data_IF_752558376998
#
_entry.id   IF_752558376998
#
_cell.length_a   1.000
_cell.length_b   1.000
_cell.length_c   1.000
_cell.angle_alpha   90.00
_cell.angle_beta   90.00
_cell.angle_gamma   90.00
#
_symmetry.space_group_name_H-M   'P 1'
#
loop_
_entity.id
_entity.type
_entity.pdbx_description
1 polymer ?
#
# COMPACT_ATOMS: atom_id res chain seq x y z
N UNK A 1 27.98 23.86 21.30
CA UNK A 1 26.89 23.95 22.18
C UNK A 1 25.61 24.79 21.81
N UNK A 2 25.06 23.67 21.42
CA UNK A 2 23.58 24.52 20.51
C UNK A 2 23.07 23.42 21.62
N UNK A 3 22.34 23.73 22.77
CA UNK A 3 21.51 22.68 23.32
C UNK A 3 19.85 23.20 22.64
N UNK A 4 19.63 22.30 21.43
CA UNK A 4 18.26 21.97 20.71
C UNK A 4 17.24 21.87 22.12
N UNK A 5 16.49 22.84 22.63
CA UNK A 5 15.50 23.01 23.18
C UNK A 5 14.47 22.54 22.39
N UNK A 6 14.41 20.83 23.01
CA UNK A 6 13.42 19.64 22.72
C UNK A 6 11.87 20.55 23.07
N UNK A 7 11.43 20.89 22.09
CA UNK A 7 9.98 21.44 21.77
C UNK A 7 9.17 20.43 22.20
N UNK A 8 8.17 20.70 23.73
CA UNK A 8 7.80 19.60 24.37
C UNK A 8 6.66 18.80 23.26
N UNK A 9 6.88 17.11 23.21
CA UNK A 9 6.14 16.37 22.34
C UNK A 9 4.71 16.63 21.45
N UNK A 10 3.95 17.02 22.98
CA UNK A 10 2.55 17.76 22.62
C UNK A 10 2.54 19.15 22.24
N UNK A 11 3.55 20.03 21.75
CA UNK A 11 3.41 21.31 21.24
C UNK A 11 3.75 20.96 19.51
N UNK A 12 5.07 19.58 19.05
CA UNK A 12 5.00 19.41 18.32
C UNK A 12 3.65 18.31 17.43
N UNK A 13 3.08 17.99 18.30
CA UNK A 13 1.75 17.16 18.38
C UNK A 13 0.27 18.28 17.89
N UNK A 14 0.45 19.24 18.39
CA UNK A 14 -0.52 20.42 18.19
C UNK A 14 -0.40 21.28 16.77
N UNK A 15 0.89 21.46 16.96
CA UNK A 15 1.49 21.92 15.84
C UNK A 15 0.93 21.43 14.35
N UNK A 16 1.25 20.09 14.53
CA UNK A 16 0.74 19.33 13.17
C UNK A 16 -0.52 19.11 13.19
N UNK A 17 -1.29 18.55 14.15
CA UNK A 17 -3.04 19.04 14.37
C UNK A 17 -3.38 20.16 13.81
N UNK A 18 -2.83 20.95 13.88
CA UNK A 18 -2.99 22.72 13.78
C UNK A 18 -3.27 22.62 12.03
N UNK A 19 -2.01 22.11 11.56
CA UNK A 19 -1.99 22.25 10.00
C UNK A 19 -2.80 21.74 9.53
N UNK A 20 -2.84 20.05 10.08
CA UNK A 20 -3.97 19.01 9.73
C UNK A 20 -5.42 19.78 9.12
N UNK A 21 -5.62 20.46 10.08
CA UNK A 21 -7.05 21.11 10.98
C UNK A 21 -6.96 21.81 9.38
N UNK A 22 -6.33 22.86 9.28
CA UNK A 22 -6.00 24.49 8.67
C UNK A 22 -5.96 22.92 6.92
N UNK A 23 -5.66 21.85 6.32
CA UNK A 23 -5.72 21.32 5.03
C UNK A 23 -7.07 21.06 5.18
N UNK A 24 -7.79 20.55 6.34
CA UNK A 24 -9.15 19.96 5.74
C UNK A 24 -10.28 21.02 5.91
N UNK A 25 -9.97 22.32 6.46
CA UNK A 25 -10.89 23.39 6.00
C UNK A 25 -11.07 23.60 4.55
N UNK A 26 -9.40 23.98 4.20
CA UNK A 26 -9.49 24.14 2.53
C UNK A 26 -9.79 23.42 1.84
N UNK A 27 -9.68 22.12 2.17
CA UNK A 27 -10.08 21.48 1.34
C UNK A 27 -11.61 21.37 1.19
N UNK A 28 -12.21 21.06 2.43
CA UNK A 28 -13.64 21.66 2.87
C UNK A 28 -14.13 22.54 1.64
N UNK A 29 -13.19 24.04 1.36
CA UNK A 29 -13.92 25.29 0.90
C UNK A 29 -13.67 24.86 -0.41
N UNK A 30 -12.75 24.48 -0.72
CA UNK A 30 -12.43 23.66 -2.69
C UNK A 30 -13.55 22.48 -2.88
N UNK A 31 -13.92 21.63 -2.20
CA UNK A 31 -15.18 20.86 -2.43
C UNK A 31 -16.29 21.45 -2.77
N UNK A 32 -16.36 22.10 -1.79
CA UNK A 32 -17.88 23.32 -1.89
C UNK A 32 -17.76 23.84 -3.47
N UNK A 33 -16.91 24.69 -4.01
CA UNK A 33 -16.56 25.02 -5.03
C UNK A 33 -17.04 24.33 -5.93
N UNK A 34 -16.04 22.93 -5.95
CA UNK A 34 -16.26 22.31 -7.56
C UNK A 34 -17.00 20.90 -7.18
N UNK A 35 -17.72 20.51 -6.54
CA UNK A 35 -18.62 19.18 -6.13
C UNK A 35 -19.79 20.07 -5.28
N UNK A 36 -20.31 20.75 -4.97
CA UNK A 36 -20.97 21.58 -4.15
C UNK A 36 -21.64 21.49 -2.50
N UNK A 37 -22.42 22.30 -2.32
CA UNK A 37 -22.83 22.25 -0.85
C UNK A 37 -22.70 20.79 -0.15
N UNK A 38 -23.48 19.78 -0.62
CA UNK A 38 -24.17 18.57 -0.20
C UNK A 38 -22.37 17.83 0.14
N UNK A 39 -21.72 17.99 -0.95
CA UNK A 39 -20.34 17.07 -0.54
C UNK A 39 -19.54 17.69 0.21
N UNK A 40 -19.53 18.98 -0.18
CA UNK A 40 -18.65 20.04 1.42
C UNK A 40 -19.66 19.51 2.90
N UNK A 41 -20.64 19.21 2.59
CA UNK A 41 -20.98 18.92 3.87
C UNK A 41 -21.07 17.56 4.47
N UNK A 42 -21.22 16.86 3.79
CA UNK A 42 -20.72 15.59 3.91
C UNK A 42 -19.31 15.40 4.39
N UNK A 43 -18.34 15.90 3.94
CA UNK A 43 -16.94 15.85 3.92
C UNK A 43 -16.78 16.83 5.88
N UNK A 44 -17.28 17.61 6.09
CA UNK A 44 -17.30 18.65 6.99
C UNK A 44 -17.64 17.47 8.30
N UNK A 45 -18.77 16.32 8.04
CA UNK A 45 -19.10 15.33 9.23
C UNK A 45 -17.39 14.46 8.95
N UNK A 46 -17.02 14.27 8.18
CA UNK A 46 -15.73 13.29 8.06
C UNK A 46 -14.39 13.36 8.98
N UNK A 47 -14.13 14.90 8.34
CA UNK A 47 -12.92 15.28 8.63
C UNK A 47 -12.48 15.66 10.02
N UNK A 48 -13.39 15.79 10.78
CA UNK A 48 -13.14 15.91 12.60
C UNK A 48 -12.83 14.94 13.07
N UNK A 49 -13.21 13.64 13.05
CA UNK A 49 -13.07 12.39 13.22
C UNK A 49 -11.54 12.24 12.85
N UNK A 50 -11.36 12.55 11.75
CA UNK A 50 -9.77 12.00 10.74
C UNK A 50 -9.03 12.75 11.56
N UNK A 51 -9.36 13.95 11.98
CA UNK A 51 -8.24 15.10 12.71
C UNK A 51 -7.67 14.59 13.72
N UNK A 52 -9.14 14.09 14.73
CA UNK A 52 -9.16 13.52 15.94
C UNK A 52 -8.24 12.48 15.86
N UNK A 53 -7.99 11.15 15.34
CA UNK A 53 -7.46 10.07 14.85
C UNK A 53 -6.15 10.37 14.63
N UNK A 54 -5.52 11.55 13.93
CA UNK A 54 -4.52 12.05 13.34
C UNK A 54 -3.56 12.78 14.94
N UNK A 55 -4.57 13.36 15.40
CA UNK A 55 -3.87 14.53 16.84
C UNK A 55 -3.76 13.23 17.47
N UNK A 56 -4.25 11.93 17.78
CA UNK A 56 -3.63 11.09 18.93
C UNK A 56 -2.27 10.23 18.57
N UNK A 57 -2.51 10.16 16.77
CA UNK A 57 -1.64 9.58 16.49
C UNK A 57 -0.42 10.31 16.56
N UNK A 58 -0.30 11.17 16.06
CA UNK A 58 0.55 12.41 16.42
C UNK A 58 1.35 12.78 18.16
N UNK A 59 0.32 12.80 19.16
CA UNK A 59 0.49 12.94 20.42
C UNK A 59 1.21 11.54 20.51
N UNK A 60 1.19 10.14 20.19
CA UNK A 60 2.12 9.00 20.47
C UNK A 60 3.33 8.78 19.77
N UNK A 61 2.93 9.29 18.37
CA UNK A 61 4.28 9.32 17.62
C UNK A 61 5.68 10.24 18.51
N UNK A 62 5.22 11.07 18.68
CA UNK A 62 6.26 12.26 19.83
C UNK A 62 6.68 12.11 21.00
N UNK A 63 5.55 11.08 21.71
CA UNK A 63 5.65 10.69 23.09
C UNK A 63 6.73 9.62 23.06
N UNK A 64 6.58 8.19 22.03
CA UNK A 64 7.20 7.41 21.84
C UNK A 64 8.48 7.82 21.19
N UNK A 65 8.82 8.71 20.35
CA UNK A 65 10.40 9.43 19.89
C UNK A 65 10.43 9.32 18.71
N UNK A 66 9.11 8.41 17.61
CA UNK A 66 9.38 7.86 16.80
C UNK A 66 9.42 9.03 15.53
N UNK A 67 9.79 8.76 14.15
CA UNK A 67 9.93 10.04 13.21
C UNK A 67 8.18 10.31 12.81
N UNK A 68 8.12 11.40 12.60
CA UNK A 68 7.27 11.34 12.26
C UNK A 68 6.41 12.09 10.70
N UNK A 69 7.62 11.91 10.16
CA UNK A 69 7.33 12.10 8.54
C UNK A 69 6.07 11.30 7.83
N UNK A 70 6.34 9.90 7.99
CA UNK A 70 5.22 8.64 7.80
C UNK A 70 4.14 9.21 7.67
N UNK A 71 3.72 9.27 9.52
CA UNK A 71 2.72 10.27 9.59
C UNK A 71 1.80 11.12 8.98
N UNK A 72 2.46 12.06 8.73
CA UNK A 72 2.38 13.20 8.30
C UNK A 72 1.63 13.59 6.81
N UNK A 73 3.04 12.16 6.13
CA UNK A 73 2.00 12.22 4.74
C UNK A 73 1.08 11.51 4.31
N UNK A 74 0.93 10.59 5.26
CA UNK A 74 -0.12 9.12 5.31
C UNK A 74 -1.77 10.16 5.37
N UNK A 75 -1.68 11.02 6.54
CA UNK A 75 -2.86 11.95 7.20
C UNK A 75 -3.12 13.09 6.45
N UNK A 76 -2.07 13.93 5.01
CA UNK A 76 -2.59 13.94 3.80
C UNK A 76 -2.99 13.68 2.75
N UNK A 77 -2.74 12.85 2.45
CA UNK A 77 -3.18 11.81 1.40
C UNK A 77 -4.78 11.21 2.23
N UNK A 78 -4.64 11.03 3.33
CA UNK A 78 -6.07 10.36 3.90
C UNK A 78 -6.88 11.81 3.67
N UNK A 79 -6.38 12.65 3.98
CA UNK A 79 -7.59 14.24 4.00
C UNK A 79 -7.94 13.84 2.72
N UNK A 80 -6.96 14.03 1.28
CA UNK A 80 -7.73 14.23 0.41
C UNK A 80 -8.19 13.26 -0.30
N UNK A 81 -8.05 11.83 0.13
CA UNK A 81 -8.83 10.84 -0.07
C UNK A 81 -10.26 10.74 0.32
N UNK A 82 -10.41 11.16 1.44
CA UNK A 82 -11.78 11.35 2.18
C UNK A 82 -12.52 12.49 1.34
N UNK A 83 -11.92 13.81 0.72
CA UNK A 83 -12.54 14.87 0.01
C UNK A 83 -12.42 13.92 -1.20
N UNK A 84 -12.25 13.16 -1.90
CA UNK A 84 -12.38 12.86 -3.00
C UNK A 84 -13.50 11.76 -2.90
N UNK A 85 -13.44 10.84 -1.88
CA UNK A 85 -14.81 10.00 -1.69
C UNK A 85 -16.06 10.80 -1.51
N UNK A 86 -16.03 11.68 -0.73
CA UNK A 86 -16.90 12.64 -0.38
C UNK A 86 -18.00 13.02 -1.61
N UNK A 87 -17.09 13.53 -2.14
CA UNK A 87 -17.21 14.42 -3.81
C UNK A 87 -17.99 13.04 -4.38
N UNK A 88 -17.31 11.91 -4.86
CA UNK A 88 -17.70 11.15 -5.50
C UNK A 88 -19.01 10.26 -4.99
N UNK A 89 -19.12 10.04 -3.66
CA UNK A 89 -20.20 9.36 -2.91
C UNK A 89 -20.63 10.45 -1.66
N UNK A 90 -21.09 11.38 -1.57
CA UNK A 90 -21.88 12.07 -0.20
C UNK A 90 -22.32 11.52 0.77
N UNK A 91 -23.45 10.71 0.74
CA UNK A 91 -24.19 9.22 1.03
C UNK A 91 -23.33 8.26 1.85
N UNK A 92 -21.96 8.05 1.65
CA UNK A 92 -21.05 7.02 1.91
C UNK A 92 -20.42 7.77 3.39
N UNK A 93 -20.48 9.16 3.70
CA UNK A 93 -20.00 10.13 4.53
C UNK A 93 -19.66 9.23 5.72
N UNK A 94 -21.08 8.70 6.28
CA UNK A 94 -21.01 7.91 7.44
C UNK A 94 -19.70 6.46 7.40
N UNK A 95 -19.78 5.64 6.68
CA UNK A 95 -19.15 4.74 6.58
C UNK A 95 -17.38 5.08 6.23
N UNK A 96 -17.21 6.24 5.53
CA UNK A 96 -15.79 6.78 5.74
C UNK A 96 -15.62 7.15 7.46
N UNK A 97 -16.75 7.92 8.29
CA UNK A 97 -16.38 7.71 9.37
C UNK A 97 -16.07 6.51 9.81
N UNK A 98 -16.44 5.56 10.00
CA UNK A 98 -16.29 4.60 10.73
C UNK A 98 -14.80 3.76 10.17
N UNK A 99 -14.47 3.83 9.17
CA UNK A 99 -12.57 3.32 8.26
C UNK A 99 -11.73 3.96 9.28
N UNK A 100 -12.34 5.87 9.38
CA UNK A 100 -10.91 6.09 10.12
C UNK A 100 -11.20 5.89 11.86
N UNK A 101 -12.11 5.61 11.91
CA UNK A 101 -12.11 5.13 13.60
C UNK A 101 -11.72 3.44 14.01
N UNK A 102 -12.19 3.12 13.00
CA UNK A 102 -11.25 1.21 12.60
C UNK A 102 -9.94 1.01 12.37
N UNK A 103 -9.82 2.32 11.48
CA UNK A 103 -8.03 2.49 11.44
C UNK A 103 -7.03 2.89 12.40
N UNK A 104 -7.46 3.95 13.33
CA UNK A 104 -7.17 4.07 14.58
C UNK A 104 -7.08 3.05 15.47
N UNK A 105 -8.15 2.26 15.80
CA UNK A 105 -7.84 1.31 16.49
C UNK A 105 -6.87 -0.10 16.05
N UNK A 106 -7.34 0.06 14.77
CA UNK A 106 -6.17 -1.27 13.88
C UNK A 106 -4.72 -0.60 14.43
N UNK A 107 -4.24 0.59 13.90
CA UNK A 107 -3.08 1.32 14.10
C UNK A 107 -2.74 1.01 15.92
N UNK A 108 -3.54 0.93 16.85
CA UNK A 108 -3.77 0.37 18.23
C UNK A 108 -2.94 -1.21 18.47
N UNK A 109 -3.80 -2.12 17.83
CA UNK A 109 -3.85 -3.45 17.49
C UNK A 109 -2.33 -3.64 16.70
N UNK A 110 -1.81 -2.43 15.85
CA UNK A 110 -1.01 -3.34 14.76
C UNK A 110 0.50 -2.77 16.11
N UNK A 111 0.14 -2.16 16.74
CA UNK A 111 1.58 -1.36 17.61
C UNK A 111 1.69 -2.35 18.87
N UNK A 112 0.41 -3.14 18.76
CA UNK A 112 0.58 -4.39 20.37
C UNK A 112 1.13 -5.51 19.60
N UNK A 113 0.81 -5.65 18.47
CA UNK A 113 1.68 -6.68 17.54
C UNK A 113 3.08 -6.27 17.30
N UNK A 114 3.01 -5.64 17.26
CA UNK A 114 4.80 -5.00 16.73
C UNK A 114 5.35 -5.43 18.51
N UNK A 115 4.87 -4.76 19.28
CA UNK A 115 5.51 -5.15 20.99
C UNK A 115 5.62 -6.53 20.89
N UNK A 116 4.82 -7.79 20.73
CA UNK A 116 4.82 -9.15 20.26
C UNK A 116 5.73 -9.12 20.15
N UNK A 117 5.78 -8.95 18.55
CA UNK A 117 7.16 -9.18 17.83
C UNK A 117 8.39 -9.13 18.07
N UNK A 118 8.52 -8.33 19.35
CA UNK A 118 9.97 -7.94 19.97
C UNK A 118 10.28 -8.41 21.16
N UNK A 119 9.30 -9.54 21.49
CA UNK A 119 9.53 -10.98 22.36
C UNK A 119 9.36 -12.38 21.91
N UNK A 120 8.70 -12.16 20.63
CA UNK A 120 8.43 -14.00 20.46
C UNK A 120 9.69 -14.18 19.53
N UNK A 121 9.97 -15.39 19.48
CA UNK A 121 11.55 -15.88 18.48
C UNK A 121 10.82 -16.17 17.09
N UNK A 122 12.12 -15.19 16.36
CA UNK A 122 11.73 -15.61 14.72
C UNK A 122 11.17 -16.91 14.18
N UNK A 123 11.22 -17.69 14.66
CA UNK A 123 11.29 -19.11 14.01
C UNK A 123 9.85 -19.06 14.03
N UNK A 124 9.33 -19.12 15.64
CA UNK A 124 7.88 -18.89 15.91
C UNK A 124 7.23 -18.32 15.10
N UNK A 125 7.55 -16.95 14.87
CA UNK A 125 6.74 -15.45 14.28
C UNK A 125 6.90 -16.29 12.86
N UNK A 126 7.39 -17.02 12.10
CA UNK A 126 7.82 -16.75 10.51
C UNK A 126 7.19 -18.40 10.48
N UNK A 127 6.48 -19.41 11.37
CA UNK A 127 5.71 -20.35 11.07
C UNK A 127 4.72 -20.32 11.44
N UNK A 128 4.04 -18.87 12.29
CA UNK A 128 2.67 -18.80 12.39
C UNK A 128 2.49 -17.42 10.84
N UNK A 129 3.43 -16.92 10.38
CA UNK A 129 2.84 -15.98 9.37
C UNK A 129 3.27 -17.15 8.18
N UNK A 130 3.44 -18.37 7.84
CA UNK A 130 3.30 -19.64 6.71
C UNK A 130 1.72 -20.16 7.07
N UNK A 131 1.45 -20.72 8.57
CA UNK A 131 -0.14 -20.82 8.40
C UNK A 131 -0.66 -20.40 8.15
N UNK A 132 -0.87 -18.83 8.74
CA UNK A 132 -1.90 -17.66 8.94
C UNK A 132 -2.21 -17.85 7.10
N UNK A 133 -1.18 -17.60 6.42
CA UNK A 133 -1.17 -17.30 4.94
C UNK A 133 -1.67 -18.05 4.16
N UNK A 134 -1.66 -19.88 4.53
CA UNK A 134 -2.24 -20.82 3.82
C UNK A 134 -3.34 -20.63 4.22
N UNK A 135 -3.75 -20.73 5.55
CA UNK A 135 -5.29 -20.68 5.95
C UNK A 135 -5.97 -19.78 5.59
N UNK A 136 -5.60 -18.42 5.39
CA UNK A 136 -6.30 -17.33 4.85
C UNK A 136 -6.25 -17.59 3.25
N UNK A 137 -5.29 -18.06 2.57
CA UNK A 137 -5.53 -18.56 1.10
C UNK A 137 -6.83 -19.56 0.88
N UNK A 138 -6.96 -20.85 1.63
CA UNK A 138 -7.80 -21.62 2.09
C UNK A 138 -8.82 -21.00 2.42
N UNK A 139 -9.41 -20.58 3.10
CA UNK A 139 -10.36 -19.97 3.61
C UNK A 139 -10.69 -18.47 2.54
N UNK A 140 -9.90 -17.76 2.02
CA UNK A 140 -10.52 -17.15 0.96
C UNK A 140 -11.23 -17.46 0.16
N UNK A 141 -10.85 -19.19 -1.07
CA UNK A 141 -11.15 -19.98 -1.64
C UNK A 141 -12.41 -20.38 -1.15
N UNK A 142 -12.69 -21.16 -0.33
CA UNK A 142 -13.65 -21.81 -0.56
C UNK A 142 -14.98 -20.49 0.48
N UNK A 143 -14.58 -19.28 1.08
CA UNK A 143 -15.84 -18.58 1.48
C UNK A 143 -16.13 -17.15 0.96
N UNK A 144 -15.07 -16.90 0.01
CA UNK A 144 -15.06 -15.43 -0.46
C UNK A 144 -16.16 -15.44 -1.60
N UNK A 145 -16.90 -14.79 -1.63
CA UNK A 145 -17.59 -14.80 -3.04
C UNK A 145 -17.07 -13.70 -4.47
N UNK A 146 -16.67 -14.64 -5.27
CA UNK A 146 -15.95 -14.15 -6.37
C UNK A 146 -16.75 -12.53 -7.11
N UNK A 147 -15.88 -11.26 -7.38
CA UNK A 147 -15.98 -10.56 -8.06
C UNK A 147 -14.59 -10.27 -9.41
N UNK A 148 -15.84 -9.64 -10.03
CA UNK A 148 -14.84 -10.36 -11.59
C UNK A 148 -13.59 -11.01 -11.59
N UNK A 149 -14.09 -12.37 -11.42
CA UNK A 149 -13.42 -14.09 -11.04
C UNK A 149 -12.47 -13.79 -9.74
N UNK A 150 -12.06 -13.07 -9.26
CA UNK A 150 -11.02 -12.49 -8.52
C UNK A 150 -11.81 -13.00 -6.92
N UNK A 151 -11.49 -13.88 -5.85
CA UNK A 151 -11.70 -14.29 -4.45
C UNK A 151 -10.87 -13.69 -3.37
N UNK A 152 -11.26 -12.31 -3.61
CA UNK A 152 -10.43 -11.38 -2.60
C UNK A 152 -11.05 -10.90 -0.89
N UNK A 153 -12.17 -10.97 -1.04
CA UNK A 153 -13.26 -10.16 -0.68
C UNK A 153 -14.01 -11.46 0.48
N UNK A 154 -14.62 -11.27 1.80
CA UNK A 154 -14.98 -11.49 2.72
C UNK A 154 -15.69 -10.48 3.31
N UNK A 155 -17.33 -10.95 2.99
CA UNK A 155 -18.58 -9.84 3.58
C UNK A 155 -18.83 -10.56 5.13
N UNK A 156 -18.76 -9.29 5.86
CA UNK A 156 -18.87 -9.53 7.53
C UNK A 156 -19.90 -7.95 7.59
N UNK A 157 -20.62 -8.26 8.05
CA UNK A 157 -22.24 -7.81 8.78
C UNK A 157 -22.23 -6.51 7.68
N UNK A 158 -22.46 -6.47 6.85
CA UNK A 158 -22.74 -5.78 5.31
C UNK A 158 -21.46 -5.41 4.79
N UNK A 159 -20.62 -5.69 5.29
CA UNK A 159 -19.43 -4.81 4.56
C UNK A 159 -18.66 -5.59 4.02
N UNK A 160 -17.51 -5.11 2.97
CA UNK A 160 -17.10 -6.18 2.07
C UNK A 160 -15.49 -5.48 2.78
N UNK A 161 -14.55 -6.75 2.93
CA UNK A 161 -13.27 -6.26 3.44
C UNK A 161 -12.20 -7.47 2.92
N UNK A 162 -11.35 -6.79 2.03
CA UNK A 162 -10.93 -7.85 1.10
C UNK A 162 -9.40 -8.10 2.61
N UNK A 163 -9.56 -9.21 2.38
CA UNK A 163 -8.56 -10.10 3.26
C UNK A 163 -6.88 -10.20 2.64
N UNK A 164 -6.85 -9.82 1.55
CA UNK A 164 -5.92 -9.82 0.56
C UNK A 164 -4.77 -8.71 0.95
N UNK A 165 -5.24 -7.30 1.32
CA UNK A 165 -4.37 -6.48 1.84
C UNK A 165 -4.02 -6.52 3.31
N UNK A 166 -4.48 -7.58 4.17
CA UNK A 166 -4.02 -8.00 5.41
C UNK A 166 -2.91 -8.83 5.31
N UNK A 167 -3.02 -9.73 4.06
CA UNK A 167 -1.92 -10.59 3.77
C UNK A 167 -0.59 -9.85 3.37
N UNK A 168 -0.53 -8.81 2.89
CA UNK A 168 0.68 -8.35 2.45
C UNK A 168 1.46 -7.98 3.63
N UNK A 169 0.85 -7.84 5.08
CA UNK A 169 1.60 -7.48 5.94
C UNK A 169 2.04 -8.68 7.16
N UNK A 170 1.20 -9.90 6.57
CA UNK A 170 2.06 -10.97 7.22
C UNK A 170 2.92 -11.54 6.17
N UNK A 171 2.95 -11.04 4.81
CA UNK A 171 4.10 -11.48 4.38
C UNK A 171 5.31 -10.41 4.60
N UNK A 172 4.68 -9.55 4.62
CA UNK A 172 6.02 -8.67 5.21
C UNK A 172 7.08 -9.53 6.16
N UNK A 173 5.88 -9.13 7.25
CA UNK A 173 6.67 -10.14 8.87
C UNK A 173 7.11 -11.57 8.89
N UNK A 174 6.60 -12.07 8.17
CA UNK A 174 7.16 -13.40 7.82
C UNK A 174 8.30 -13.71 6.93
N UNK A 175 8.61 -12.81 5.56
CA UNK A 175 9.46 -12.84 4.98
C UNK A 175 10.71 -11.84 5.62
N UNK A 176 10.42 -10.83 6.47
CA UNK A 176 11.48 -10.15 7.77
C UNK A 176 11.66 -11.69 8.74
N UNK A 177 11.29 -12.23 9.10
CA UNK A 177 11.14 -13.32 9.77
C UNK A 177 12.44 -14.03 9.53
N UNK A 178 12.37 -14.38 8.13
CA UNK A 178 12.61 -15.46 7.08
C UNK A 178 14.14 -14.79 6.89
N UNK A 179 14.44 -14.17 6.47
CA UNK A 179 15.95 -13.63 5.81
C UNK A 179 17.13 -12.75 6.73
N UNK A 180 16.17 -12.63 7.88
CA UNK A 180 16.67 -11.76 9.36
C UNK A 180 17.31 -12.55 10.49
N UNK A 181 16.85 -13.76 10.28
CA UNK A 181 16.86 -15.08 11.30
C UNK A 181 18.08 -15.35 11.56
N UNK A 182 18.57 -14.92 13.18
CA UNK A 182 19.99 -15.39 13.21
C UNK A 182 20.07 -17.07 13.71
N UNK A 183 19.03 -17.46 13.40
CA UNK A 183 19.55 -18.88 14.51
C UNK A 183 19.41 -19.96 13.28
N UNK A 184 19.60 -19.31 12.17
CA UNK A 184 19.55 -20.12 10.85
C UNK A 184 20.37 -19.98 10.25
N UNK A 185 20.67 -21.05 9.43
CA UNK A 185 22.06 -20.84 8.78
C UNK A 185 21.52 -20.24 7.25
N UNK A 186 22.16 -19.38 6.06
CA UNK A 186 21.90 -19.16 5.30
C UNK A 186 21.15 -19.73 4.50
N UNK A 187 21.28 -21.17 3.83
CA UNK A 187 20.47 -22.03 3.06
C UNK A 187 19.36 -22.09 4.14
N UNK A 188 19.06 -22.24 4.89
CA UNK A 188 17.44 -22.35 5.66
C UNK A 188 16.98 -20.85 5.23
N UNK A 189 17.17 -20.11 5.52
CA UNK A 189 16.67 -18.38 5.08
C UNK A 189 16.19 -18.48 3.99
N UNK A 190 16.98 -18.95 2.71
CA UNK A 190 16.88 -18.77 1.53
C UNK A 190 15.26 -19.41 1.21
N UNK A 191 15.82 -21.23 1.62
CA UNK A 191 15.03 -22.10 1.58
C UNK A 191 13.25 -21.59 2.27
N UNK A 192 13.55 -20.96 2.72
CA UNK A 192 12.16 -20.59 4.21
C UNK A 192 12.16 -19.22 3.17
N UNK A 193 12.62 -18.06 2.84
CA UNK A 193 11.93 -16.95 2.37
C UNK A 193 11.31 -17.35 0.57
N UNK A 194 11.86 -18.24 0.26
CA UNK A 194 11.13 -19.55 -1.57
C UNK A 194 9.92 -20.11 -0.97
N UNK A 195 9.88 -20.57 0.46
CA UNK A 195 8.82 -21.56 1.18
C UNK A 195 7.80 -20.29 0.89
N UNK A 196 7.90 -19.39 1.54
CA UNK A 196 6.74 -18.20 1.69
C UNK A 196 6.40 -17.44 0.28
N UNK A 197 7.06 -17.34 -0.29
CA UNK A 197 6.81 -16.64 -1.64
C UNK A 197 6.23 -17.65 -2.47
N UNK A 198 6.51 -18.95 -2.91
CA UNK A 198 5.70 -20.16 -2.82
C UNK A 198 4.24 -19.96 -2.48
N UNK A 199 3.94 -20.41 -1.56
CA UNK A 199 2.77 -20.35 -0.88
C UNK A 199 2.12 -18.58 -1.45
N UNK A 200 2.57 -17.93 -1.23
CA UNK A 200 2.08 -16.17 -1.41
C UNK A 200 1.81 -16.27 -3.47
N UNK A 201 2.05 -16.95 -4.31
CA UNK A 201 2.84 -17.12 -5.71
C UNK A 201 0.98 -17.94 -5.93
N UNK A 202 1.23 -19.03 -5.05
CA UNK A 202 0.33 -20.08 -5.36
C UNK A 202 -1.47 -19.70 -4.71
N UNK A 203 -0.71 -19.27 -3.54
CA UNK A 203 -2.64 -18.36 -3.01
C UNK A 203 -3.09 -17.61 -3.94
N UNK A 204 -1.88 -16.48 -4.65
CA UNK A 204 -2.51 -15.84 -5.54
C UNK A 204 -3.33 -16.17 -6.84
N UNK A 205 -2.68 -17.03 -7.00
CA UNK A 205 -2.95 -17.64 -8.89
C UNK A 205 -4.18 -18.09 -8.26
N UNK A 206 -4.10 -18.96 -7.27
CA UNK A 206 -5.45 -19.70 -7.35
C UNK A 206 -6.99 -18.58 -6.88
N UNK A 207 -6.91 -17.18 -6.25
CA UNK A 207 -7.30 -16.38 -5.65
C UNK A 207 -7.52 -15.40 -7.41
N UNK A 208 -6.94 -15.61 -8.30
CA UNK A 208 -6.74 -14.84 -9.82
C UNK A 208 -6.48 -13.48 -9.31
N UNK A 209 -5.97 -13.14 -8.83
CA UNK A 209 -5.17 -11.73 -7.87
C UNK A 209 -3.71 -11.42 -8.01
N UNK A 210 -3.46 -11.00 -9.21
CA UNK A 210 -2.12 -10.80 -9.70
C UNK A 210 -2.01 -9.04 -9.31
N UNK A 211 -2.66 -8.29 -9.03
CA UNK A 211 -2.04 -7.09 -8.98
C UNK A 211 -1.20 -6.76 -7.01
N UNK A 212 -2.04 -7.55 -6.08
CA UNK A 212 -1.49 -8.27 -5.14
C UNK A 212 -0.37 -8.68 -4.91
N UNK A 213 -0.03 -9.71 -5.90
CA UNK A 213 1.01 -10.35 -5.94
C UNK A 213 2.45 -9.80 -6.42
N UNK A 214 1.95 -8.99 -7.31
CA UNK A 214 3.20 -7.88 -8.16
C UNK A 214 3.78 -6.86 -6.82
N UNK A 215 2.88 -5.90 -6.05
CA UNK A 215 3.37 -5.84 -4.94
C UNK A 215 3.99 -6.51 -4.01
N UNK A 216 3.49 -7.53 -3.51
CA UNK A 216 4.38 -8.23 -2.75
C UNK A 216 5.76 -8.73 -3.43
N UNK A 217 5.58 -9.15 -4.70
CA UNK A 217 6.63 -9.65 -5.06
C UNK A 217 8.14 -8.04 -4.92
N UNK A 218 7.37 -7.03 -5.46
CA UNK A 218 8.33 -6.09 -5.21
C UNK A 218 8.65 -5.60 -4.23
N UNK A 219 8.23 -5.65 -3.10
CA UNK A 219 8.38 -5.58 -1.78
C UNK A 219 9.50 -6.45 -1.50
N UNK A 220 9.20 -7.99 -1.53
CA UNK A 220 9.71 -8.91 -0.94
C UNK A 220 11.37 -8.62 -1.75
N UNK A 221 11.58 -8.28 -3.15
CA UNK A 221 12.55 -7.41 -3.61
C UNK A 221 13.38 -6.65 -3.44
N UNK A 222 12.73 -5.44 -2.63
CA UNK A 222 13.71 -4.36 -2.18
C UNK A 222 14.09 -5.10 -0.35
N UNK A 223 13.07 -5.60 0.30
CA UNK A 223 14.06 -6.03 1.37
C UNK A 223 14.87 -7.42 1.38
N UNK A 224 14.81 -7.96 0.03
CA UNK A 224 15.91 -9.00 -0.13
C UNK A 224 17.18 -7.80 -0.50
N UNK A 225 17.32 -7.04 -1.34
CA UNK A 225 18.03 -5.90 -2.19
C UNK A 225 18.73 -5.67 -0.81
N UNK A 226 18.08 -4.96 0.32
CA UNK A 226 18.51 -4.54 1.47
C UNK A 226 18.94 -5.40 2.80
N UNK A 227 18.55 -6.47 3.00
CA UNK A 227 19.11 -7.54 3.87
C UNK A 227 19.38 -8.71 3.94
N UNK A 228 19.89 -9.00 2.22
CA UNK A 228 20.41 -10.18 1.70
C UNK A 228 21.77 -9.83 1.09
N UNK A 229 22.27 -10.82 0.63
CA UNK A 229 23.70 -11.05 0.06
C UNK A 229 23.34 -10.57 -1.48
N UNK A 230 24.26 -9.89 -2.07
CA UNK A 230 23.60 -9.63 -3.81
C UNK A 230 23.54 -10.87 -3.97
N UNK A 231 24.22 -12.11 -4.03
CA UNK A 231 24.19 -13.30 -4.53
C UNK A 231 22.95 -13.98 -4.43
N UNK A 232 21.92 -13.82 -3.27
CA UNK A 232 20.83 -14.51 -2.94
C UNK A 232 19.74 -13.09 -3.88
N UNK A 233 20.40 -12.12 -3.43
CA UNK A 233 19.11 -11.75 -4.23
C UNK A 233 19.03 -11.66 -5.56
N UNK A 234 19.61 -11.91 -6.41
CA UNK A 234 20.01 -12.52 -8.03
C UNK A 234 19.45 -13.82 -7.78
N UNK A 235 19.89 -14.53 -6.65
CA UNK A 235 19.03 -16.27 -7.04
C UNK A 235 17.43 -16.31 -6.69
N UNK A 236 17.43 -15.16 -5.78
CA UNK A 236 15.59 -14.90 -5.56
C UNK A 236 14.87 -14.43 -6.53
N UNK A 237 15.70 -13.12 -7.78
CA UNK A 237 15.26 -12.56 -8.90
C UNK A 237 14.80 -13.79 -10.30
N UNK A 238 16.03 -14.24 -10.09
CA UNK A 238 16.43 -15.37 -11.03
C UNK A 238 15.15 -16.53 -11.02
N UNK A 239 15.39 -17.54 -9.82
CA UNK A 239 13.84 -18.00 -9.30
C UNK A 239 12.53 -17.44 -9.83
N UNK A 240 12.29 -16.28 -9.49
CA UNK A 240 10.92 -15.59 -9.90
C UNK A 240 10.85 -15.37 -11.31
N UNK A 241 12.21 -15.18 -11.90
CA UNK A 241 11.97 -15.04 -13.46
C UNK A 241 11.78 -16.37 -14.11
N UNK A 242 12.17 -17.30 -13.78
CA UNK A 242 12.24 -18.66 -14.19
C UNK A 242 11.06 -19.31 -13.62
N UNK A 243 10.17 -19.50 -12.58
CA UNK A 243 8.52 -19.45 -12.09
C UNK A 243 7.94 -18.83 -12.80
N UNK A 244 7.68 -17.25 -13.14
CA UNK A 244 7.55 -16.92 -13.68
C UNK A 244 6.93 -16.60 -15.63
N UNK A 245 8.51 -17.12 -15.80
CA UNK A 245 8.82 -17.44 -17.00
C UNK A 245 7.80 -18.85 -17.66
N UNK A 246 7.78 -19.89 -16.47
CA UNK A 246 7.43 -20.98 -16.39
C UNK A 246 5.61 -20.79 -16.22
N UNK A 247 5.08 -20.45 -15.44
CA UNK A 247 3.85 -19.67 -15.01
C UNK A 247 3.34 -19.20 -16.46
N UNK A 248 3.89 -18.17 -16.96
CA UNK A 248 3.09 -17.38 -18.12
C UNK A 248 3.07 -19.02 -19.67
N UNK A 249 4.28 -19.78 -19.81
CA UNK A 249 3.89 -20.81 -21.03
C UNK A 249 3.00 -21.65 -20.12
N UNK A 250 2.75 -21.70 -18.83
CA UNK A 250 1.65 -22.73 -18.35
C UNK A 250 0.25 -22.46 -18.78
N UNK A 251 0.39 -20.55 -18.47
CA UNK A 251 -1.16 -19.75 -18.63
C UNK A 251 -1.27 -19.72 -20.60
N UNK A 252 -0.23 -19.64 -20.81
CA UNK A 252 -0.63 -19.95 -22.37
C UNK A 252 -0.87 -21.09 -23.32
N UNK A 253 -0.31 -22.21 -22.69
CA UNK A 253 -1.09 -23.74 -22.85
C UNK A 253 -2.29 -23.93 -22.74
N UNK A 254 -2.68 -23.75 -21.10
CA UNK A 254 -3.92 -23.31 -20.49
C UNK A 254 -5.25 -22.71 -21.82
N UNK A 255 -4.63 -21.95 -22.08
CA UNK A 255 -5.17 -20.77 -23.65
C UNK A 255 -5.71 -21.65 -24.68
N UNK A 256 -4.55 -22.43 -25.00
CA UNK A 256 -4.94 -23.09 -26.22
C UNK A 256 -5.61 -24.22 -26.04
N UNK A 257 -6.31 -24.89 -24.58
CA UNK A 257 -7.15 -25.78 -24.54
C UNK A 257 -8.47 -25.39 -24.75
N UNK A 258 -9.22 -26.41 -25.71
CA UNK A 258 -10.54 -26.39 -25.58
C UNK A 258 -11.58 -27.29 -24.75
N UNK A 259 -12.34 -26.29 -24.04
CA UNK A 259 -12.81 -27.17 -22.33
C UNK A 259 -12.29 -27.00 -21.67
N UNK A 260 -11.20 -26.71 -20.95
CA UNK A 260 -10.30 -26.97 -20.17
C UNK A 260 -11.04 -26.85 -18.67
N UNK A 261 -11.16 -28.15 -18.04
CA UNK A 261 -10.98 -27.67 -16.79
C UNK A 261 -10.24 -27.96 -15.42
N UNK A 262 -11.24 -27.83 -14.19
CA UNK A 262 -10.19 -28.04 -12.71
C UNK A 262 -9.36 -26.59 -12.90
N UNK A 263 -7.84 -26.67 -12.68
CA UNK A 263 -6.50 -25.73 -12.60
C UNK A 263 -6.38 -25.35 -14.05
N UNK A 264 -6.81 -25.95 -14.73
CA UNK A 264 -6.32 -25.61 -16.45
C UNK A 264 -7.82 -24.49 -17.16
N UNK A 265 -8.89 -24.59 -16.37
CA UNK A 265 -10.20 -23.47 -16.56
C UNK A 265 -9.45 -21.99 -15.58
N UNK A 266 -9.06 -21.93 -14.48
CA UNK A 266 -8.45 -21.21 -13.92
C UNK A 266 -7.44 -20.64 -14.57
N UNK A 267 -6.12 -21.62 -15.02
CA UNK A 267 -5.27 -20.54 -15.71
C UNK A 267 -5.40 -20.08 -16.88
N UNK A 268 -6.50 -20.84 -18.01
CA UNK A 268 -7.23 -20.10 -18.99
C UNK A 268 -8.04 -18.49 -18.81
N UNK A 269 -8.54 -18.26 -17.27
CA UNK A 269 -9.55 -17.14 -17.09
C UNK A 269 -8.10 -16.29 -16.55
N UNK A 270 -6.96 -16.96 -15.84
CA UNK A 270 -5.60 -15.97 -15.62
C UNK A 270 -4.89 -14.83 -17.01
N UNK A 271 -4.88 -16.13 -17.92
CA UNK A 271 -4.29 -15.46 -18.76
C UNK A 271 -4.78 -14.25 -19.99
N UNK A 272 -6.53 -14.61 -20.37
CA UNK A 272 -7.44 -14.13 -20.32
C UNK A 272 -7.05 -12.69 -19.93
N UNK A 273 -6.89 -12.38 -18.84
CA UNK A 273 -7.03 -11.23 -17.96
C UNK A 273 -5.96 -10.55 -18.27
N UNK A 274 -4.30 -10.92 -18.34
CA UNK A 274 -3.27 -10.80 -18.58
C UNK A 274 -3.11 -10.41 -19.56
N UNK A 275 -3.72 -11.11 -20.97
CA UNK A 275 -3.42 -10.54 -22.32
C UNK A 275 -4.25 -9.23 -22.43
N UNK A 276 -5.40 -9.14 -21.92
CA UNK A 276 -5.90 -7.74 -22.11
C UNK A 276 -5.02 -6.71 -21.62
N UNK A 277 -4.67 -7.25 -20.47
CA UNK A 277 -3.69 -5.89 -19.79
C UNK A 277 -2.53 -5.93 -21.01
N UNK A 278 -1.44 -6.71 -21.30
CA UNK A 278 -0.72 -6.49 -21.74
C UNK A 278 -0.69 -6.15 -23.03
N UNK A 279 -1.98 -6.54 -23.98
CA UNK A 279 -2.37 -5.62 -25.23
C UNK A 279 -2.49 -4.04 -25.22
N UNK A 280 -2.99 -3.65 -24.36
CA UNK A 280 -3.07 -2.22 -24.07
C UNK A 280 -1.54 -1.92 -23.06
N UNK A 281 -1.21 -2.10 -23.12
CA UNK A 281 0.44 -1.86 -22.25
C UNK A 281 0.63 -0.48 -22.95
N UNK A 282 1.21 0.38 -22.45
CA UNK A 282 1.90 1.74 -22.69
C UNK A 282 1.11 2.37 -24.16
N UNK A 283 -0.34 2.09 -24.87
CA UNK A 283 -0.93 2.51 -25.44
C UNK A 283 -0.91 3.89 -25.30
N UNK A 284 -0.81 4.97 -26.27
CA UNK A 284 -0.79 6.57 -25.69
C UNK A 284 -1.67 7.12 -27.54
N UNK A 285 -1.97 6.29 -27.84
CA UNK A 285 -2.77 6.86 -29.42
C UNK A 285 -3.82 5.77 -29.15
N UNK A 286 -5.28 6.38 -29.13
CA UNK A 286 -6.11 5.68 -28.59
C UNK A 286 -7.42 5.95 -30.02
N UNK A 287 -6.52 6.43 -31.52
CA UNK A 287 -7.53 6.90 -32.61
C UNK A 287 -7.44 5.46 -33.27
N UNK A 288 -6.29 4.62 -33.12
CA UNK A 288 -6.21 3.77 -33.94
C UNK A 288 -7.35 2.32 -33.32
N UNK A 289 -7.70 2.62 -32.25
CA UNK A 289 -8.88 1.71 -32.08
C UNK A 289 -10.26 1.33 -32.50
N UNK A 290 -11.02 0.70 -32.46
CA UNK A 290 -12.11 0.76 -33.07
C UNK A 290 -13.35 1.22 -32.33
N UNK A 291 -14.13 1.41 -32.11
CA UNK A 291 -15.20 1.78 -31.67
C UNK A 291 -15.27 0.88 -30.27
N UNK A 292 -15.49 -0.11 -30.73
CA UNK A 292 -15.69 -1.60 -29.77
C UNK A 292 -14.93 -1.81 -28.90
N UNK A 293 -13.31 -1.68 -29.39
CA UNK A 293 -12.80 -2.16 -28.47
C UNK A 293 -12.42 -0.80 -27.60
N UNK A 294 -12.45 0.46 -27.85
CA UNK A 294 -13.15 1.50 -26.85
C UNK A 294 -14.35 1.49 -26.08
N UNK A 295 -14.98 1.14 -26.40
CA UNK A 295 -16.50 0.91 -25.54
C UNK A 295 -16.20 -0.40 -24.58
N UNK A 296 -15.47 -1.22 -25.31
CA UNK A 296 -15.47 -2.77 -24.30
C UNK A 296 -13.99 -2.97 -23.51
N UNK A 297 -12.99 -3.87 -24.22
CA UNK A 297 -11.67 -3.44 -23.75
C UNK A 297 -10.55 -2.72 -23.07
N UNK A 298 -10.90 -2.01 -23.85
CA UNK A 298 -9.86 -0.74 -24.01
C UNK A 298 -10.87 0.76 -22.96
N UNK A 299 -11.29 0.26 -22.61
CA UNK A 299 -12.54 1.30 -22.24
C UNK A 299 -11.92 2.26 -21.00
N UNK A 300 -10.91 1.26 -20.12
CA UNK A 300 -10.54 1.62 -18.81
C UNK A 300 -9.50 2.31 -19.41
N UNK A 301 -8.17 2.22 -20.12
CA UNK A 301 -7.59 2.91 -20.41
C UNK A 301 -7.93 4.10 -21.26
N UNK A 302 -8.71 4.01 -22.20
CA UNK A 302 -9.00 5.45 -22.67
C UNK A 302 -9.71 6.36 -21.62
N UNK A 303 -10.43 6.03 -20.87
CA UNK A 303 -11.19 6.59 -19.87
C UNK A 303 -9.82 7.51 -18.98
N UNK A 304 -9.12 6.41 -18.54
CA UNK A 304 -8.04 7.36 -17.54
C UNK A 304 -7.53 8.07 -18.25
N UNK A 305 -7.12 7.74 -19.64
CA UNK A 305 -6.22 8.62 -20.39
C UNK A 305 -6.94 9.84 -20.97
N UNK A 306 -8.42 9.50 -21.38
CA UNK A 306 -8.97 11.27 -21.43
C UNK A 306 -9.10 11.38 -20.25
N UNK A 307 -9.13 11.47 -18.92
CA UNK A 307 -9.03 12.07 -17.86
C UNK A 307 -8.01 12.68 -17.61
N UNK A 308 -7.23 12.51 -17.84
CA UNK A 308 -5.47 12.86 -17.65
C UNK A 308 -5.51 14.00 -18.77
N UNK A 309 -5.76 14.03 -19.88
CA UNK A 309 -5.64 14.83 -21.21
C UNK A 309 -6.84 15.77 -21.24
N UNK A 310 -7.92 15.11 -20.58
CA UNK A 310 -8.72 16.75 -19.86
C UNK A 310 -8.28 17.40 -18.62
N UNK A 311 -7.22 16.71 -17.83
CA UNK A 311 -7.36 17.84 -16.75
C UNK A 311 -6.29 19.12 -16.77
N UNK A 312 -6.73 20.07 -15.65
CA UNK A 312 -5.86 21.33 -15.80
C UNK A 312 -4.63 21.36 -15.01
N UNK A 313 -3.61 22.23 -15.29
CA UNK A 313 -2.27 22.19 -14.58
C UNK A 313 -2.69 22.15 -12.97
N UNK A 314 -4.39 23.29 -12.59
CA UNK A 314 -4.65 23.30 -11.26
C UNK A 314 -6.54 23.67 -11.50
N UNK A 315 -6.54 22.77 -10.15
CA UNK A 315 -8.06 22.57 -10.34
C UNK A 315 -8.64 22.33 -10.86
N UNK A 316 -9.87 22.02 -10.69
CA UNK A 316 -11.29 21.11 -11.43
C UNK A 316 -11.38 21.35 -13.15
N UNK A 317 -10.55 20.32 -13.70
CA UNK A 317 -11.51 19.91 -14.84
C UNK A 317 -13.08 20.82 -15.13
N UNK A 318 -13.53 21.71 -16.33
CA UNK A 318 -14.61 21.96 -16.53
C UNK A 318 -15.33 20.92 -17.04
N UNK A 319 -15.07 19.64 -17.98
CA UNK A 319 -15.01 18.18 -18.47
C UNK A 319 -14.92 17.29 -16.87
N UNK A 320 -16.22 16.79 -17.11
CA UNK A 320 -15.80 15.80 -15.91
C UNK A 320 -16.00 14.55 -16.96
N UNK A 321 -14.92 13.25 -16.23
CA UNK A 321 -15.21 11.70 -17.14
C UNK A 321 -15.28 11.24 -15.95
N UNK A 322 -16.39 10.43 -16.68
CA UNK A 322 -16.45 9.52 -16.08
C UNK A 322 -15.67 7.69 -16.67
N UNK A 323 -15.19 7.54 -15.26
CA UNK A 323 -14.15 6.14 -14.88
C UNK A 323 -14.84 5.59 -14.26
N UNK A 324 -14.48 4.14 -15.09
CA UNK A 324 -14.87 2.76 -14.41
C UNK A 324 -14.08 2.67 -12.91
N UNK A 325 -14.43 1.71 -11.84
CA UNK A 325 -13.76 2.15 -10.42
C UNK A 325 -12.73 3.27 -10.12
N UNK A 326 -13.43 4.63 -10.69
CA UNK A 326 -13.27 6.05 -10.11
C UNK A 326 -12.83 6.25 -8.90
N UNK A 327 -13.01 5.53 -7.90
CA UNK A 327 -13.58 5.71 -6.55
C UNK A 327 -12.24 4.61 -6.06
N UNK A 328 -11.42 4.16 -6.53
CA UNK A 328 -11.01 2.90 -6.43
C UNK A 328 -9.26 2.71 -7.13
N UNK A 329 -9.70 2.09 -8.25
CA UNK A 329 -8.20 1.54 -9.25
C UNK A 329 -7.79 2.84 -9.44
N UNK A 330 -8.77 3.31 -10.16
CA UNK A 330 -8.41 4.64 -11.25
C UNK A 330 -8.38 6.05 -10.27
N UNK A 331 -8.16 6.13 -8.98
CA UNK A 331 -8.68 7.18 -7.77
C UNK A 331 -7.87 8.51 -8.44
N UNK A 332 -6.10 7.73 -8.82
CA UNK A 332 -5.44 9.02 -9.63
C UNK A 332 -6.08 9.72 -10.53
N UNK A 333 -6.86 9.15 -11.81
CA UNK A 333 -6.98 9.80 -12.99
C UNK A 333 -8.42 10.51 -12.67
N UNK A 334 -9.01 9.99 -11.46
CA UNK A 334 -10.03 11.36 -10.67
C UNK A 334 -9.35 12.35 -10.32
N UNK A 335 -7.87 12.03 -9.62
CA UNK A 335 -7.55 13.20 -8.91
C UNK A 335 -6.97 14.43 -9.78
N UNK A 336 -6.72 13.28 -10.69
CA UNK A 336 -6.06 14.47 -12.08
C UNK A 336 -7.06 15.45 -12.30
N UNK A 337 -8.12 14.63 -12.72
CA UNK A 337 -9.65 15.65 -13.19
C UNK A 337 -10.30 16.56 -12.32
N UNK A 338 -10.11 16.23 -11.29
CA UNK A 338 -10.40 16.99 -9.85
C UNK A 338 -9.84 18.39 -9.73
N UNK A 339 -8.61 17.91 -9.01
CA UNK A 339 -7.50 18.40 -8.90
C UNK A 339 -6.68 18.91 -9.49
N UNK A 340 -6.18 18.55 -10.99
CA UNK A 340 -5.83 19.24 -11.71
C UNK A 340 -4.35 18.01 -11.65
N UNK A 341 -3.14 18.71 -12.64
CA UNK A 341 -1.56 17.77 -12.45
C UNK A 341 -0.56 18.06 -11.54
N UNK A 342 -0.74 19.09 -10.84
CA UNK A 342 -0.43 19.09 -9.44
C UNK A 342 -0.73 18.44 -8.70
N UNK A 343 -1.96 17.80 -8.27
CA UNK A 343 -2.18 16.87 -7.41
C UNK A 343 -1.60 15.93 -7.33
N UNK A 344 -1.77 15.21 -8.63
CA UNK A 344 -1.38 14.08 -9.04
C UNK A 344 0.23 13.89 -9.18
N UNK A 345 1.05 15.53 -9.79
CA UNK A 345 2.64 15.02 -8.98
C UNK A 345 2.85 14.93 -7.35
N UNK A 346 1.80 15.96 -6.74
CA UNK A 346 1.98 15.79 -5.25
C UNK A 346 1.91 14.62 -4.21
N UNK A 347 0.74 13.92 -5.44
CA UNK A 347 0.78 12.14 -5.06
C UNK A 347 1.78 11.30 -5.46
N UNK A 348 2.58 11.98 -6.41
CA UNK A 348 3.75 11.21 -6.97
C UNK A 348 4.81 11.17 -5.63
N UNK A 349 5.47 12.80 -5.55
CA UNK A 349 6.15 13.54 -4.43
C UNK A 349 6.22 12.70 -2.95
N UNK A 350 4.80 12.53 -2.91
CA UNK A 350 4.34 11.97 -1.37
C UNK A 350 4.75 10.27 -1.62
N UNK A 351 4.20 9.25 -2.36
CA UNK A 351 4.66 8.53 -2.77
C UNK A 351 6.43 7.72 -2.70
N UNK A 352 6.91 8.75 -3.16
CA UNK A 352 8.68 8.71 -3.41
C UNK A 352 8.86 9.14 -1.67
N UNK A 353 8.01 9.70 -0.96
CA UNK A 353 8.75 10.25 0.19
C UNK A 353 8.79 9.69 0.99
N UNK A 354 7.35 8.64 0.89
CA UNK A 354 7.01 7.65 1.68
C UNK A 354 8.09 6.08 1.56
N UNK A 355 8.42 5.96 0.61
CA UNK A 355 9.81 4.97 -0.13
C UNK A 355 10.65 5.84 0.29
N UNK A 356 11.12 6.07 0.18
CA UNK A 356 12.83 7.02 0.83
C UNK A 356 12.45 7.05 2.43
N UNK A 357 11.54 7.62 3.04
CA UNK A 357 11.26 7.61 4.69
C UNK A 357 10.97 6.02 5.03
N UNK A 358 10.66 5.08 4.69
CA UNK A 358 11.04 3.37 5.00
C UNK A 358 11.95 2.94 4.88
N UNK A 359 13.24 3.62 4.15
CA UNK A 359 14.31 3.05 3.29
C UNK A 359 15.39 3.63 4.32
N UNK A 360 15.15 5.41 4.98
CA UNK A 360 16.24 5.93 5.90
C UNK A 360 15.52 5.58 7.29
N UNK A 361 14.72 5.68 7.96
CA UNK A 361 14.15 5.72 9.10
C UNK A 361 14.39 4.38 9.60
N UNK A 362 13.59 3.43 9.07
CA UNK A 362 13.99 1.87 9.21
C UNK A 362 15.10 1.40 9.64
N UNK A 363 16.26 1.68 9.43
CA UNK A 363 17.85 1.71 9.43
C UNK A 363 18.23 2.01 10.99
N UNK A 364 16.97 3.09 11.33
CA UNK A 364 17.56 3.55 13.01
C UNK A 364 17.52 2.54 13.68
N UNK A 365 16.78 1.11 14.02
CA UNK A 365 16.73 0.33 15.09
C UNK A 365 17.56 -0.93 14.93
N UNK A 366 17.84 -1.55 13.67
CA UNK A 366 19.00 -2.03 13.84
C UNK A 366 17.86 -3.78 13.82
N UNK A 367 18.78 -4.78 13.36
CA UNK A 367 17.98 -5.71 13.84
C UNK A 367 16.67 -6.30 12.93
N UNK A 368 15.88 -7.23 12.88
CA UNK A 368 15.24 -7.79 11.79
C UNK A 368 14.06 -6.96 11.89
N UNK A 369 13.66 -6.01 13.08
CA UNK A 369 11.69 -5.32 13.45
C UNK A 369 12.27 -4.49 12.25
N UNK A 370 13.94 -3.85 11.45
CA UNK A 370 14.04 -2.74 10.86
C UNK A 370 13.53 -3.27 9.84
N UNK A 371 14.04 -4.59 9.26
CA UNK A 371 13.30 -5.03 8.20
C UNK A 371 11.65 -5.02 7.91
N UNK A 372 10.96 -5.39 9.09
CA UNK A 372 9.41 -5.21 9.19
C UNK A 372 9.24 -4.08 8.81
N UNK A 373 9.65 -2.71 9.12
CA UNK A 373 9.31 -1.32 9.17
C UNK A 373 9.59 -1.18 7.89
N UNK A 374 10.81 -1.32 7.40
CA UNK A 374 11.11 -1.24 5.68
C UNK A 374 10.57 -1.70 5.22
N UNK A 375 9.88 -3.27 5.07
CA UNK A 375 8.64 -3.55 4.18
C UNK A 375 7.52 -3.20 4.49
N UNK A 376 6.78 -2.73 5.65
CA UNK A 376 5.64 -2.58 5.84
C UNK A 376 5.26 -0.57 5.26
N UNK A 377 6.62 -0.16 5.18
CA UNK A 377 6.27 0.94 4.55
C UNK A 377 6.67 1.34 2.79
N UNK A 378 7.59 0.48 2.39
CA UNK A 378 7.37 0.22 0.95
C UNK A 378 6.43 -0.85 0.30
N UNK A 379 5.70 -1.37 1.23
CA UNK A 379 4.30 -2.12 0.52
C UNK A 379 3.53 -1.28 0.15
N UNK A 380 3.22 -0.10 1.15
CA UNK A 380 2.41 1.33 0.79
C UNK A 380 2.91 2.12 -0.18
N UNK A 381 4.28 2.42 -0.58
CA UNK A 381 4.99 3.71 -1.54
C UNK A 381 5.02 2.39 -2.49
N UNK A 382 5.30 1.50 -2.59
CA UNK A 382 5.52 0.79 -3.85
C UNK A 382 3.81 0.53 -4.51
N UNK A 383 2.38 -0.08 -4.24
CA UNK A 383 1.59 -0.18 -4.31
C UNK A 383 0.48 1.72 -4.50
N UNK A 384 1.27 2.45 -4.56
CA UNK A 384 0.94 3.82 -4.96
C UNK A 384 1.70 3.94 -5.64
N UNK A 385 2.91 3.59 -6.10
CA UNK A 385 3.58 3.39 -7.42
C UNK A 385 2.87 2.39 -9.19
N UNK A 386 2.72 0.94 -8.40
CA UNK A 386 1.89 0.36 -9.31
C UNK A 386 0.61 1.25 -9.70
N UNK A 387 0.09 1.53 -8.64
CA UNK A 387 -0.96 2.78 -9.41
C UNK A 387 -1.04 3.44 -10.39
N UNK A 388 -0.22 4.50 -9.76
CA UNK A 388 0.83 5.37 -10.79
C UNK A 388 0.97 4.89 -11.94
N UNK A 389 1.37 4.13 -12.15
CA UNK A 389 1.77 3.32 -13.88
C UNK A 389 0.57 2.85 -14.29
N UNK A 390 -0.55 2.26 -13.24
CA UNK A 390 -2.15 1.67 -14.13
C UNK A 390 -2.64 3.60 -14.56
N UNK A 391 -2.89 4.37 -13.87
CA UNK A 391 -3.00 5.82 -14.14
C UNK A 391 -2.28 5.97 -15.52
N UNK A 392 -0.78 6.29 -15.79
CA UNK A 392 -0.51 6.59 -17.05
C UNK A 392 -0.78 5.00 -17.80
N UNK A 393 -1.36 4.54 -17.40
CA UNK A 393 -1.68 3.62 -18.97
C UNK A 393 -0.54 2.30 -19.27
N UNK A 394 0.26 2.39 -18.06
CA UNK A 394 1.65 1.72 -18.15
C UNK A 394 1.35 0.07 -18.34
N UNK A 395 0.85 0.19 -17.14
CA UNK A 395 0.61 -1.54 -16.66
C UNK A 395 -0.51 -1.34 -15.94
N UNK A 396 -2.26 -1.59 -16.46
CA UNK A 396 -3.67 -1.87 -15.97
C UNK A 396 -3.57 -2.84 -15.32
N UNK A 397 -3.04 -2.32 -13.77
CA UNK A 397 -3.40 -3.62 -12.61
C UNK A 397 -4.07 -3.03 -11.55
N UNK A 398 -4.89 -3.85 -11.47
CA UNK A 398 -5.96 -3.55 -10.32
C UNK A 398 -5.62 -3.62 -9.26
N UNK A 399 -4.79 -2.35 -8.29
CA UNK A 399 -4.04 -1.93 -7.23
C UNK A 399 -4.95 -0.75 -6.88
N UNK A 400 -5.42 -0.75 -5.40
CA UNK A 400 -6.01 0.45 -4.91
C UNK A 400 -4.79 1.42 -4.00
N UNK A 401 -4.51 2.86 -5.00
CA UNK A 401 -3.90 4.07 -3.98
C UNK A 401 -4.11 3.74 -3.07
N UNK A 402 -3.16 3.75 -1.97
CA UNK A 402 -3.25 3.59 -0.32
C UNK A 402 -3.80 5.10 0.03
N UNK A 403 -4.78 5.57 0.90
CA UNK A 403 -5.48 6.11 1.48
C UNK A 403 -6.38 6.82 0.36
N UNK A 404 -6.23 7.18 -0.90
CA UNK A 404 -7.02 7.20 -1.74
C UNK A 404 -8.70 6.53 -1.52
N UNK A 405 -7.81 5.55 -2.04
CA UNK A 405 -9.40 4.41 -2.82
C UNK A 405 -10.28 4.71 -1.93
N UNK A 406 -11.60 4.18 -2.53
CA UNK A 406 -12.66 3.66 -1.32
C UNK A 406 -12.80 2.42 -0.28
N UNK A 407 -11.62 1.64 -1.10
CA UNK A 407 -11.27 0.65 -0.20
C UNK A 407 -11.29 0.03 1.24
N UNK A 408 -11.72 0.14 2.38
CA UNK A 408 -11.63 0.44 3.57
C UNK A 408 -11.13 -0.55 4.66
N UNK A 409 -10.97 -1.61 3.80
CA UNK A 409 -9.58 -2.57 4.14
C UNK A 409 -8.45 -2.00 4.02
N UNK A 410 -8.64 -1.67 2.46
CA UNK A 410 -7.22 -1.06 1.68
C UNK A 410 -6.47 0.05 3.15
N UNK A 411 -7.58 1.03 3.62
CA UNK A 411 -7.44 2.38 4.08
C UNK A 411 -7.03 1.86 5.59
N UNK A 412 -7.20 0.82 5.83
CA UNK A 412 -6.73 0.48 7.23
C UNK A 412 -5.45 -0.52 7.34
N UNK A 413 -5.67 -1.49 6.46
CA UNK A 413 -3.67 -2.27 6.08
C UNK A 413 -3.06 -1.02 6.07
N UNK A 414 -3.52 0.31 4.99
CA UNK A 414 -2.18 0.90 4.92
C UNK A 414 -1.66 1.83 6.30
N UNK A 415 -2.55 2.14 7.17
CA UNK A 415 -2.43 2.71 8.48
C UNK A 415 -1.57 1.60 9.45
N UNK A 416 -2.03 0.09 9.67
CA UNK A 416 -1.42 -0.74 10.08
C UNK A 416 -0.14 -0.77 9.76
N UNK A 417 0.10 -0.73 7.80
CA UNK A 417 1.84 -0.64 7.56
C UNK A 417 2.67 0.56 8.28
N UNK A 418 1.83 1.56 7.81
CA UNK A 418 2.34 2.50 8.44
C UNK A 418 3.08 2.82 9.79
N UNK A 419 1.96 2.57 10.40
CA UNK A 419 2.34 2.21 12.33
C UNK A 419 3.43 0.57 12.64
N UNK A 420 3.80 0.02 11.59
CA UNK A 420 4.86 -1.20 11.84
C UNK A 420 6.37 -0.16 11.28
N UNK A 421 6.14 0.18 10.56
CA UNK A 421 6.93 1.16 10.46
C UNK A 421 7.73 2.48 11.41
N UNK A 422 6.42 3.30 11.71
CA UNK A 422 6.50 4.31 12.70
C UNK A 422 7.12 3.33 14.48
N UNK A 423 6.82 1.87 14.40
CA UNK A 423 7.01 1.58 15.75
C UNK A 423 8.29 0.90 15.78
N UNK A 424 8.95 0.31 14.02
CA UNK A 424 10.37 0.41 13.73
C UNK A 424 11.12 1.53 13.75
N UNK A 425 10.94 2.84 14.01
CA UNK A 425 11.66 3.85 14.03
C UNK A 425 11.91 4.48 15.88
N UNK A 426 11.38 3.79 16.52
CA UNK A 426 11.55 4.08 17.90
C UNK A 426 12.66 3.45 18.40
N UNK A 427 13.40 4.12 19.27
CA UNK A 427 14.63 4.19 19.84
C UNK A 427 14.59 3.61 20.43
N UNK A 428 15.88 2.17 20.31
CA UNK A 428 16.27 1.14 21.54
C UNK A 428 17.29 1.57 22.37
N UNK A 429 17.15 0.96 23.46
CA UNK A 429 17.99 1.42 24.47
C UNK A 429 19.54 0.86 24.09
N UNK A 430 19.78 0.00 23.31
CA UNK A 430 20.67 -0.28 22.73
C UNK A 430 21.18 0.58 21.56
N UNK A 431 20.72 0.77 20.65
CA UNK A 431 20.97 1.84 18.94
C UNK A 431 20.66 3.22 20.13
N UNK A 432 20.51 3.36 20.86
CA UNK A 432 20.76 4.99 21.46
C UNK A 432 22.25 4.36 22.48
N UNK A 433 22.57 3.44 23.15
CA UNK A 433 24.57 3.30 23.30
C UNK A 433 24.87 3.32 22.14
N UNK A 434 24.76 2.61 21.28
CA UNK A 434 25.59 2.26 19.66
C UNK A 434 25.84 3.90 19.13
N UNK A 435 24.56 4.61 19.21
CA UNK A 435 25.20 5.72 18.56
C UNK A 435 25.53 6.87 19.36
N UNK A 436 25.57 6.84 20.54
CA UNK A 436 25.97 7.44 21.54
C UNK A 436 27.92 7.10 21.37
N UNK A 437 28.35 5.95 21.51
CA UNK A 437 29.51 5.05 21.21
C UNK A 437 30.24 5.71 19.60
N UNK A 438 29.20 5.84 18.80
CA UNK A 438 29.97 6.34 17.32
C UNK A 438 30.21 8.10 17.46
N UNK A 439 29.47 8.33 18.18
CA UNK A 439 29.34 9.99 18.20
C UNK A 439 30.75 10.55 19.09
N UNK A 440 31.02 9.33 20.03
CA UNK A 440 32.40 9.81 21.08
C UNK A 440 33.05 9.47 20.42
N UNK A 441 33.67 8.60 19.50
CA UNK A 441 34.73 8.11 18.25
C UNK A 441 34.57 9.38 17.04
N UNK A 442 33.92 9.80 16.41
CA UNK A 442 33.94 10.64 15.29
C UNK A 442 34.40 12.51 16.26
N UNK A 443 34.10 12.43 17.49
CA UNK A 443 35.41 13.42 18.15
C UNK A 443 36.53 13.08 18.83
N UNK A 444 37.00 11.81 19.21
CA UNK A 444 38.47 11.82 19.18
C UNK A 444 38.87 11.56 18.02
N UNK A 445 38.14 11.49 16.70
CA UNK A 445 39.54 10.85 15.84
C UNK A 445 39.48 12.83 15.11
N UNK A 446 38.78 14.00 15.66
CA UNK A 446 38.60 15.70 15.41
C UNK A 446 39.95 16.34 16.66
N UNK A 447 40.18 15.43 17.36
CA UNK A 447 40.98 16.31 18.21
C UNK A 447 42.61 15.88 18.26
#
# INVERSE_FOLDING_TARGET
MFRHKHKHPAFKALRDTVAFVVLCVALQGYVARTDGAEAAAAFRTVWPTLAVCCAGGALLVYCAGAAALPLRVSAIFSAIGMALQVSLHPANANELKIFCLLSFVGCLCTALVFALLRVMPQTLIYNLCVAASAISFVFLRVFSKPINSTYAWVSVAGHSFQLTEALKLILVIGFSAAVTNDAWNEGVRFRAALLLLAVYAGGFFVLNELGTLLVCLLDCGVMALLYCSIKRTLSLVAFGALTGGAGYAFLKLCNGMQNPAGPFRLGQLVYRKLAVRLHYFGISDFSTLSSKEVSSSAYQAYTTWRSLLLARPMGASPYRVSTPVADSDLILATLANRGGWICLLLALFGTFLLIIASLLLSTRCGGWLSCVGTGAGCSVGLAGLVNLFSTASLLLIGVQFPFLGAGGSSFICSWAAITLLLCSTIPTRQGSRELLAASQITEEDVS
#
